data_IF_800568959124
#
_entry.id   IF_800568959124
#
_cell.length_a   1.000
_cell.length_b   1.000
_cell.length_c   1.000
_cell.angle_alpha   90.00
_cell.angle_beta   90.00
_cell.angle_gamma   90.00
#
_symmetry.space_group_name_H-M   'P 1'
#
loop_
_entity.id
_entity.type
_entity.pdbx_description
1 polymer ?
#
# COMPACT_ATOMS: atom_id res chain seq x y z
N UNK A 1 8.52 28.64 -25.19
CA UNK A 1 9.60 28.08 -24.90
C UNK A 1 9.05 26.61 -25.02
N UNK A 2 9.84 25.78 -25.65
CA UNK A 2 9.89 24.49 -25.77
C UNK A 2 10.07 24.01 -24.73
N UNK A 3 9.39 23.22 -23.91
CA UNK A 3 9.39 22.37 -22.74
C UNK A 3 9.74 20.95 -23.17
N UNK A 4 10.90 20.51 -23.00
CA UNK A 4 11.06 19.15 -23.27
C UNK A 4 10.60 18.37 -22.37
N UNK A 5 9.70 16.66 -22.68
CA UNK A 5 9.23 16.36 -21.64
C UNK A 5 10.59 15.66 -21.18
N UNK A 6 10.53 15.34 -19.50
CA UNK A 6 11.49 14.68 -19.38
C UNK A 6 10.86 13.63 -18.63
N UNK A 7 11.95 12.42 -18.81
CA UNK A 7 11.80 10.99 -18.78
C UNK A 7 10.82 10.90 -17.31
N UNK A 8 9.61 9.77 -16.87
CA UNK A 8 9.35 9.63 -16.18
C UNK A 8 9.49 9.83 -14.65
N UNK A 9 10.76 9.30 -14.98
CA UNK A 9 11.70 8.81 -13.38
C UNK A 9 12.30 10.17 -13.21
N UNK A 10 12.79 10.95 -14.07
CA UNK A 10 13.65 12.16 -13.96
C UNK A 10 12.61 12.87 -13.38
N UNK A 11 11.51 13.22 -13.85
CA UNK A 11 10.19 14.53 -13.61
C UNK A 11 10.08 13.65 -12.12
N UNK A 12 9.69 12.74 -11.78
CA UNK A 12 9.33 12.27 -10.39
C UNK A 12 10.37 12.79 -9.45
N UNK A 13 11.59 12.29 -9.76
CA UNK A 13 12.74 12.54 -8.63
C UNK A 13 12.93 14.12 -8.67
N UNK A 14 12.54 14.90 -9.52
CA UNK A 14 13.02 16.58 -9.65
C UNK A 14 11.59 17.30 -8.70
N UNK A 15 10.41 16.68 -9.23
CA UNK A 15 9.17 16.86 -8.57
C UNK A 15 9.39 16.93 -6.88
N UNK A 16 9.69 15.45 -6.47
CA UNK A 16 9.73 15.42 -5.28
C UNK A 16 11.21 16.05 -4.57
N UNK A 17 11.88 16.37 -5.02
CA UNK A 17 13.15 16.91 -4.56
C UNK A 17 12.58 18.76 -4.55
N UNK A 18 12.07 19.13 -4.96
CA UNK A 18 10.65 20.33 -4.85
C UNK A 18 10.08 20.61 -4.03
N UNK A 19 9.05 19.58 -3.75
CA UNK A 19 8.41 19.26 -2.55
C UNK A 19 8.89 18.93 -1.21
N UNK A 20 10.34 18.11 -1.37
CA UNK A 20 10.96 18.29 -0.18
C UNK A 20 11.78 19.53 0.14
N UNK A 21 11.82 20.05 -0.66
CA UNK A 21 12.83 21.68 -0.44
C UNK A 21 11.60 23.07 0.34
N UNK A 22 10.18 22.57 -0.26
CA UNK A 22 9.21 23.49 -0.34
C UNK A 22 8.52 23.11 1.41
N UNK A 23 8.33 21.96 1.88
CA UNK A 23 7.69 21.52 2.76
C UNK A 23 8.72 20.75 3.75
N UNK A 24 9.34 20.22 3.60
CA UNK A 24 9.78 19.24 4.52
C UNK A 24 9.75 17.56 4.23
N UNK A 25 10.38 17.16 4.50
CA UNK A 25 10.44 15.38 4.34
C UNK A 25 9.29 14.85 3.66
N UNK A 26 8.75 15.24 5.78
CA UNK A 26 7.26 14.73 5.66
C UNK A 26 6.05 15.41 5.33
N UNK A 27 6.39 16.39 5.64
CA UNK A 27 5.24 16.96 4.73
C UNK A 27 5.02 17.07 2.80
N UNK A 28 6.40 16.64 2.39
CA UNK A 28 6.08 16.53 0.73
C UNK A 28 5.73 14.87 0.66
N UNK A 29 5.76 13.65 1.51
CA UNK A 29 5.18 11.91 1.69
C UNK A 29 3.66 12.03 1.74
N UNK A 30 3.10 13.00 2.91
CA UNK A 30 2.13 13.34 3.00
C UNK A 30 0.86 13.86 1.79
N UNK A 31 1.21 15.28 1.51
CA UNK A 31 1.17 15.30 -0.03
C UNK A 31 0.96 14.95 -1.13
N UNK A 32 1.83 13.97 -1.41
CA UNK A 32 1.62 13.09 -2.38
C UNK A 32 0.72 12.23 -1.69
N UNK A 33 0.80 11.19 -0.82
CA UNK A 33 -0.45 10.55 -0.38
C UNK A 33 -1.68 11.29 -0.79
N UNK A 34 -1.79 12.25 -0.11
CA UNK A 34 -3.19 12.92 -0.61
C UNK A 34 -3.56 12.81 -1.64
N UNK A 35 -3.04 13.21 -2.96
CA UNK A 35 -3.28 13.05 -4.50
C UNK A 35 -2.64 11.31 -4.95
N UNK A 36 -1.89 10.81 -4.25
CA UNK A 36 -1.75 9.24 -4.76
C UNK A 36 -3.41 8.75 -4.96
N UNK A 37 -4.04 8.02 -5.79
CA UNK A 37 -5.42 7.25 -6.22
C UNK A 37 -4.40 5.78 -5.69
N UNK A 38 -4.66 5.54 -4.69
CA UNK A 38 -3.78 4.05 -4.28
C UNK A 38 -5.30 3.20 -4.40
N UNK A 39 -5.35 2.70 -5.57
CA UNK A 39 -6.09 1.73 -6.19
C UNK A 39 -6.09 0.06 -4.85
N UNK A 40 -4.58 -0.01 -4.12
CA UNK A 40 -4.81 -0.55 -3.32
C UNK A 40 -5.43 -0.06 -2.23
N UNK A 41 -7.25 -0.33 -2.27
CA UNK A 41 -8.37 -0.68 -1.00
C UNK A 41 -7.51 -1.77 -0.20
N UNK A 42 -6.89 -1.92 0.12
CA UNK A 42 -6.76 -2.75 1.60
C UNK A 42 -7.70 -3.59 2.15
N UNK A 43 -8.79 -2.64 2.44
CA UNK A 43 -10.37 -3.10 2.87
C UNK A 43 -10.83 -4.04 1.90
N UNK A 44 -11.01 -3.63 0.64
CA UNK A 44 -11.47 -4.28 0.07
C UNK A 44 -11.37 -5.25 -0.49
N UNK A 45 -9.72 -5.28 -0.73
CA UNK A 45 -8.75 -6.60 -1.61
C UNK A 45 -8.87 -7.60 -0.38
N UNK A 46 -8.87 -7.21 1.17
CA UNK A 46 -8.79 -8.42 2.09
C UNK A 46 -10.83 -9.08 1.95
N UNK A 47 -11.32 -7.71 1.75
CA UNK A 47 -12.50 -8.65 1.70
C UNK A 47 -12.85 -9.65 0.63
N UNK A 48 -12.39 -9.16 0.07
CA UNK A 48 -11.97 -10.69 -1.15
C UNK A 48 -11.58 -11.57 -1.40
N UNK A 49 -10.39 -11.74 -0.41
CA UNK A 49 -9.49 -12.69 -0.30
C UNK A 49 -10.10 -13.59 1.24
N UNK A 50 -10.33 -12.53 2.37
CA UNK A 50 -10.60 -13.35 3.15
C UNK A 50 -12.05 -13.65 3.52
N UNK A 51 -12.57 -14.86 3.83
CA UNK A 51 -13.30 -15.69 4.36
C UNK A 51 -14.39 -14.29 5.76
N UNK A 52 -15.87 -14.05 5.55
CA UNK A 52 -16.52 -13.32 6.71
C UNK A 52 -16.48 -13.86 8.02
N UNK A 53 -15.35 -14.05 8.59
CA UNK A 53 -15.57 -14.85 9.69
C UNK A 53 -15.47 -14.00 11.05
N UNK A 54 -16.28 -14.30 12.08
CA UNK A 54 -15.59 -13.33 13.09
C UNK A 54 -14.64 -13.96 13.63
N UNK A 55 -14.66 -12.85 14.88
CA UNK A 55 -13.88 -13.74 15.99
C UNK A 55 -13.82 -15.13 16.76
N UNK A 56 -15.05 -15.36 16.35
CA UNK A 56 -15.59 -17.05 17.50
C UNK A 56 -14.80 -17.63 16.50
N UNK A 57 -15.66 -17.29 15.01
CA UNK A 57 -15.00 -18.73 14.02
C UNK A 57 -13.60 -18.63 14.05
N UNK A 58 -13.04 -17.74 13.47
CA UNK A 58 -11.77 -17.75 14.06
C UNK A 58 -11.04 -18.77 14.89
N UNK A 59 -11.49 -18.46 15.86
CA UNK A 59 -10.76 -19.23 16.71
C UNK A 59 -11.14 -20.84 16.57
N UNK A 60 -12.22 -20.90 16.66
CA UNK A 60 -13.02 -22.19 15.99
C UNK A 60 -12.53 -22.87 14.87
N UNK A 61 -11.57 -22.67 14.15
CA UNK A 61 -11.59 -22.99 12.92
C UNK A 61 -9.85 -23.01 13.06
N UNK A 62 -9.11 -21.70 14.05
CA UNK A 62 -7.77 -22.77 14.35
C UNK A 62 -7.72 -23.90 15.51
N UNK A 63 -8.69 -24.21 16.37
CA UNK A 63 -8.74 -25.33 17.02
C UNK A 63 -8.99 -26.66 16.51
N UNK A 64 -10.08 -26.22 15.43
CA UNK A 64 -10.57 -27.38 14.24
C UNK A 64 -8.96 -27.97 13.46
N UNK A 65 -8.21 -27.08 13.22
CA UNK A 65 -6.72 -27.20 12.31
C UNK A 65 -5.86 -28.13 13.42
N UNK A 66 -5.76 -29.22 13.43
CA UNK A 66 -4.86 -30.54 13.92
C UNK A 66 -3.46 -29.82 13.81
N UNK A 67 -2.12 -29.78 14.07
CA UNK A 67 -1.30 -28.99 14.18
C UNK A 67 0.02 -29.27 13.34
N UNK A 68 -0.41 -30.30 12.20
CA UNK A 68 -0.04 -30.59 11.04
C UNK A 68 -0.46 -30.37 9.64
N UNK A 69 0.00 -29.05 9.55
CA UNK A 69 0.30 -28.03 8.08
C UNK A 69 1.40 -27.61 8.21
N UNK A 70 2.63 -28.37 8.23
CA UNK A 70 4.14 -27.08 7.70
C UNK A 70 4.13 -28.23 6.20
N UNK A 71 3.77 -26.70 5.06
CA UNK A 71 3.98 -27.38 4.02
C UNK A 71 5.61 -26.96 3.45
N UNK A 72 6.23 -28.24 3.71
CA UNK A 72 7.85 -28.73 3.21
C UNK A 72 8.73 -27.27 3.74
N UNK A 73 9.57 -28.00 4.24
CA UNK A 73 11.06 -27.60 4.24
C UNK A 73 12.04 -28.61 3.15
#
# INVERSE_FOLDING_TARGET
MNHELLAPAELRLRGFDALVDALGWVNAVRFVQQYETSRLDYTAERDRILPPWDAAELVRRLEERPADASPDR
#
